data_IF_548793469477
#
_entry.id   IF_548793469477
#
_cell.length_a   1.000
_cell.length_b   1.000
_cell.length_c   1.000
_cell.angle_alpha   90.00
_cell.angle_beta   90.00
_cell.angle_gamma   90.00
#
_symmetry.space_group_name_H-M   'P 1'
#
loop_
_entity.id
_entity.type
_entity.pdbx_description
1 polymer ?
#
# COMPACT_ATOMS: atom_id res chain seq x y z
N UNK A 1 25.48 -29.93 -24.28
CA UNK A 1 23.94 -30.54 -23.74
C UNK A 1 23.70 -30.15 -22.42
N UNK A 2 24.63 -30.69 -21.58
CA UNK A 2 23.93 -30.33 -19.94
C UNK A 2 24.18 -28.46 -19.48
N UNK A 3 25.23 -27.67 -20.54
CA UNK A 3 25.11 -26.58 -19.89
C UNK A 3 23.70 -25.53 -20.27
N UNK A 4 23.11 -26.47 -21.45
CA UNK A 4 21.43 -25.31 -22.04
C UNK A 4 20.60 -25.84 -20.82
N UNK A 5 20.73 -27.14 -20.27
CA UNK A 5 19.89 -27.38 -19.27
C UNK A 5 19.83 -26.64 -18.31
N UNK A 6 20.93 -26.34 -17.97
CA UNK A 6 21.50 -25.62 -16.61
C UNK A 6 21.32 -23.83 -16.45
N UNK A 7 20.93 -23.19 -17.94
CA UNK A 7 20.75 -22.26 -18.02
C UNK A 7 19.28 -21.89 -18.11
N UNK A 8 18.76 -22.57 -18.52
CA UNK A 8 17.00 -22.85 -18.51
C UNK A 8 16.86 -22.72 -17.00
N UNK A 9 16.95 -24.14 -16.10
CA UNK A 9 16.54 -23.70 -14.74
C UNK A 9 17.20 -22.74 -14.46
N UNK A 10 18.50 -21.93 -14.17
CA UNK A 10 18.45 -20.71 -13.68
C UNK A 10 17.48 -19.64 -14.09
N UNK A 11 17.48 -19.71 -15.69
CA UNK A 11 16.49 -18.46 -15.44
C UNK A 11 15.15 -18.61 -14.95
N UNK A 12 14.22 -20.06 -15.00
CA UNK A 12 13.25 -20.01 -14.60
C UNK A 12 13.01 -19.28 -12.99
N UNK A 13 14.41 -20.35 -12.27
CA UNK A 13 14.18 -19.88 -10.92
C UNK A 13 14.27 -18.59 -10.75
N UNK A 14 14.82 -17.80 -11.39
CA UNK A 14 15.31 -16.21 -10.98
C UNK A 14 13.61 -15.96 -11.16
N UNK A 15 12.79 -16.02 -12.19
CA UNK A 15 11.82 -15.13 -12.64
C UNK A 15 10.84 -15.72 -12.00
N UNK A 16 10.70 -17.04 -11.22
CA UNK A 16 9.64 -17.23 -10.50
C UNK A 16 10.01 -17.32 -8.52
N UNK A 17 11.32 -16.38 -8.26
CA UNK A 17 12.19 -15.80 -7.25
C UNK A 17 11.38 -14.85 -7.52
N UNK A 18 11.61 -13.52 -8.10
CA UNK A 18 11.29 -13.08 -8.68
C UNK A 18 9.59 -12.31 -8.50
N UNK A 19 8.63 -13.45 -9.12
CA UNK A 19 7.44 -13.32 -8.78
C UNK A 19 6.68 -13.34 -7.33
N UNK A 20 7.42 -14.59 -6.75
CA UNK A 20 7.11 -14.68 -5.44
C UNK A 20 7.51 -13.68 -4.42
N UNK A 21 8.63 -13.08 -4.75
CA UNK A 21 9.47 -12.38 -3.61
C UNK A 21 8.51 -10.56 -3.95
N UNK A 22 8.06 -10.36 -5.28
CA UNK A 22 7.32 -9.49 -5.31
C UNK A 22 6.29 -9.48 -4.30
N UNK A 23 5.65 -10.71 -4.61
CA UNK A 23 4.22 -10.72 -4.50
C UNK A 23 4.41 -10.92 -2.22
N UNK A 24 5.11 -11.50 -1.83
CA UNK A 24 5.18 -11.49 -0.38
C UNK A 24 5.36 -10.41 0.03
N UNK A 25 6.11 -9.04 -0.32
CA UNK A 25 6.94 -8.10 -0.36
C UNK A 25 5.66 -6.84 0.00
N UNK A 26 4.67 -7.22 -1.65
CA UNK A 26 3.71 -6.48 -1.52
C UNK A 26 2.87 -6.75 -0.54
N UNK A 27 2.37 -8.28 -0.04
CA UNK A 27 1.76 -8.25 0.84
C UNK A 27 1.63 -7.91 2.34
N UNK A 28 3.22 -8.41 2.76
CA UNK A 28 3.62 -7.70 4.09
C UNK A 28 3.72 -6.11 3.99
N UNK A 29 4.15 -5.23 2.82
CA UNK A 29 4.09 -3.97 3.12
C UNK A 29 2.52 -3.41 3.39
N UNK A 30 1.31 -3.93 2.43
CA UNK A 30 -0.42 -3.83 3.42
C UNK A 30 -0.26 -4.33 4.43
N UNK A 31 0.15 -4.98 4.72
CA UNK A 31 -0.05 -5.84 6.45
C UNK A 31 0.43 -4.24 7.62
N UNK A 32 1.96 -3.96 6.98
CA UNK A 32 1.90 -2.88 7.82
C UNK A 32 1.56 -1.24 7.96
N UNK A 33 1.20 -1.30 6.02
CA UNK A 33 0.37 0.32 6.62
C UNK A 33 -1.08 0.30 7.14
N UNK A 34 -1.45 -1.13 7.50
CA UNK A 34 -3.19 -1.29 7.83
C UNK A 34 -2.82 -1.18 9.29
N UNK A 35 -1.33 -1.76 10.17
CA UNK A 35 -1.47 -1.43 11.41
C UNK A 35 -0.84 -0.22 12.30
N UNK A 36 -0.34 0.62 11.07
CA UNK A 36 -0.27 1.67 11.40
C UNK A 36 -0.86 2.75 10.42
N UNK A 37 -2.39 3.37 10.40
CA UNK A 37 -3.48 3.87 9.62
C UNK A 37 -2.32 4.89 8.79
N UNK A 38 -2.21 5.35 7.57
CA UNK A 38 -1.39 6.61 7.13
C UNK A 38 -1.60 7.79 7.34
N UNK A 39 -2.86 8.39 7.74
CA UNK A 39 -3.67 9.45 8.03
C UNK A 39 -3.89 9.91 9.13
N UNK A 40 -3.52 10.43 10.24
CA UNK A 40 -3.61 11.30 11.36
C UNK A 40 -4.44 12.97 11.03
N UNK A 41 -4.66 13.10 12.13
CA UNK A 41 -5.24 14.56 11.89
C UNK A 41 -4.15 15.98 11.76
N UNK A 42 -2.86 15.60 11.99
CA UNK A 42 -1.61 16.38 11.55
C UNK A 42 -1.69 16.53 10.16
N UNK A 43 -1.46 15.11 9.66
CA UNK A 43 -0.98 14.59 7.78
C UNK A 43 -2.60 15.66 7.40
N UNK A 44 -3.74 15.08 7.70
CA UNK A 44 -5.17 15.91 7.24
C UNK A 44 -4.38 17.58 7.31
N UNK A 45 -4.16 17.95 8.16
CA UNK A 45 -4.05 19.64 8.52
C UNK A 45 -2.67 19.69 7.77
N UNK A 46 -1.80 19.40 7.60
CA UNK A 46 -0.42 19.68 6.73
C UNK A 46 -0.99 19.60 5.24
N UNK A 47 -1.95 18.57 4.98
CA UNK A 47 -2.18 18.21 3.34
C UNK A 47 -2.96 19.91 2.91
N UNK A 48 -4.20 19.98 3.99
CA UNK A 48 -4.71 21.01 3.79
C UNK A 48 -3.93 22.38 3.63
N UNK A 49 -3.40 22.69 4.52
CA UNK A 49 -1.94 23.63 4.39
C UNK A 49 -1.39 23.85 3.41
N UNK A 50 -0.82 22.18 2.87
CA UNK A 50 -0.25 22.36 1.53
C UNK A 50 -1.04 23.04 0.41
N UNK A 51 -2.61 22.67 0.90
CA UNK A 51 -3.09 22.89 -0.62
C UNK A 51 -3.67 24.64 -0.15
N UNK A 52 -3.05 25.62 0.53
CA UNK A 52 -3.75 26.51 0.94
C UNK A 52 -4.97 26.95 1.35
N UNK A 53 -5.49 25.74 2.00
CA UNK A 53 -6.64 25.90 2.56
C UNK A 53 -6.56 26.17 3.70
N UNK A 54 -7.49 27.05 4.90
CA UNK A 54 -7.51 26.88 6.25
C UNK A 54 -7.82 25.86 6.95
N UNK A 55 -7.16 24.79 7.31
CA UNK A 55 -7.39 23.71 8.40
C UNK A 55 -8.35 24.13 9.55
N UNK A 56 -9.55 23.59 9.12
CA UNK A 56 -10.43 24.23 10.51
C UNK A 56 -10.52 22.71 10.62
N UNK A 57 -10.98 22.62 12.27
CA UNK A 57 -11.09 21.28 12.88
C UNK A 57 -12.44 20.38 12.27
N UNK A 58 -13.32 21.07 12.47
CA UNK A 58 -14.66 20.51 11.39
C UNK A 58 -14.64 19.59 10.32
N UNK A 59 -13.52 20.43 9.35
CA UNK A 59 -13.56 19.81 8.49
C UNK A 59 -12.55 18.86 8.36
N UNK A 60 -11.71 18.70 8.83
CA UNK A 60 -10.56 17.83 9.10
C UNK A 60 -11.30 16.31 9.61
N UNK A 61 -12.00 16.72 10.62
CA UNK A 61 -12.72 15.48 11.63
C UNK A 61 -13.77 14.74 10.35
N UNK A 62 -14.81 15.49 9.44
CA UNK A 62 -15.11 15.57 8.50
C UNK A 62 -14.39 14.51 7.49
N UNK A 63 -13.21 14.66 6.71
CA UNK A 63 -12.70 14.56 5.95
C UNK A 63 -11.69 12.97 6.54
N UNK A 64 -11.45 12.99 7.72
CA UNK A 64 -10.73 12.05 8.23
C UNK A 64 -11.64 10.95 8.66
N UNK A 65 -13.09 10.98 8.92
CA UNK A 65 -14.32 10.07 8.58
C UNK A 65 -14.18 9.81 7.31
N UNK A 66 -14.53 10.40 6.27
CA UNK A 66 -14.81 9.88 4.66
C UNK A 66 -13.31 8.91 3.94
N UNK A 67 -12.22 9.66 4.77
CA UNK A 67 -10.92 8.92 4.28
C UNK A 67 -11.23 7.47 5.01
N UNK A 68 -10.76 7.03 6.00
CA UNK A 68 -11.21 5.74 6.93
C UNK A 68 -12.48 4.97 6.53
N UNK A 69 -12.83 5.44 6.41
CA UNK A 69 -14.01 4.63 5.49
C UNK A 69 -13.94 4.52 3.98
N UNK A 70 -13.20 4.93 3.47
CA UNK A 70 -12.24 4.52 1.69
C UNK A 70 -11.76 3.63 1.78
N UNK A 71 -10.70 3.89 2.97
CA UNK A 71 -9.74 2.92 3.02
C UNK A 71 -10.13 1.29 3.79
N UNK A 72 -11.04 1.49 4.36
CA UNK A 72 -11.95 -0.04 5.01
C UNK A 72 -12.56 -0.76 3.95
N UNK A 73 -13.33 0.14 3.19
CA UNK A 73 -13.97 -0.11 1.89
C UNK A 73 -12.87 -0.93 0.77
N UNK A 74 -11.47 -0.47 0.57
CA UNK A 74 -10.79 -0.93 -0.55
C UNK A 74 -10.19 -2.26 0.05
N UNK A 75 -10.00 -2.15 1.64
CA UNK A 75 -9.63 -3.42 1.60
C UNK A 75 -10.61 -4.25 1.90
N UNK A 76 -12.12 -4.21 1.82
CA UNK A 76 -12.98 -5.20 1.68
C UNK A 76 -13.03 -5.92 0.24
N UNK A 77 -13.07 -4.76 -0.95
CA UNK A 77 -12.53 -5.15 -2.16
C UNK A 77 -11.72 -6.07 -2.43
N UNK A 78 -10.29 -5.78 -2.11
CA UNK A 78 -9.18 -6.50 -2.54
C UNK A 78 -9.12 -7.99 -1.61
N UNK A 79 -9.94 -8.12 -0.60
CA UNK A 79 -10.12 -9.61 -0.15
C UNK A 79 -11.44 -10.28 -0.52
N UNK A 80 -12.14 -9.85 -1.50
CA UNK A 80 -13.15 -10.15 -2.23
C UNK A 80 -12.84 -10.72 -3.80
#
# INVERSE_FOLDING_TARGET
>A
MSTIWVVLIALATLVIGLILGFFIARKTMMNYLKKNPPINEQMLRTMMMQMGQKPSQKKINQMMRGMTQQMENQDKKKKK
#
